data_IF_642678091817
#
_entry.id   IF_642678091817
#
_cell.length_a   1.000
_cell.length_b   1.000
_cell.length_c   1.000
_cell.angle_alpha   90.00
_cell.angle_beta   90.00
_cell.angle_gamma   90.00
#
_symmetry.space_group_name_H-M   'P 1'
#
loop_
_entity.id
_entity.type
_entity.pdbx_description
1 polymer ?
#
# COMPACT_ATOMS: atom_id res chain seq x y z
N UNK A 1 -4.47 -10.62 -10.59
CA UNK A 1 -3.73 -11.64 -11.61
C UNK A 1 -3.17 -11.31 -12.84
N UNK A 2 -3.32 -10.16 -13.26
CA UNK A 2 -2.48 -10.37 -14.74
C UNK A 2 -1.14 -9.93 -13.99
N UNK A 3 -0.90 -9.17 -13.19
CA UNK A 3 0.31 -8.40 -12.84
C UNK A 3 1.18 -9.92 -11.91
N UNK A 4 0.40 -10.78 -11.31
CA UNK A 4 1.29 -11.60 -10.61
C UNK A 4 1.88 -12.61 -11.60
N UNK A 5 1.17 -12.90 -12.39
CA UNK A 5 1.12 -13.87 -13.71
C UNK A 5 2.62 -13.30 -14.71
N UNK A 6 2.30 -12.22 -14.90
CA UNK A 6 3.49 -11.19 -15.46
C UNK A 6 4.95 -11.32 -14.46
N UNK A 7 4.95 -11.61 -12.98
CA UNK A 7 5.60 -11.78 -12.23
C UNK A 7 6.18 -12.86 -12.42
N UNK A 8 5.71 -13.98 -12.51
CA UNK A 8 5.86 -15.43 -12.83
C UNK A 8 6.21 -15.69 -13.31
N UNK A 9 5.89 -15.01 -14.61
CA UNK A 9 6.94 -15.39 -16.18
C UNK A 9 8.28 -14.44 -16.26
N UNK A 10 8.57 -13.33 -15.82
CA UNK A 10 8.91 -12.63 -15.47
C UNK A 10 10.52 -12.71 -14.76
N UNK A 11 10.25 -13.65 -13.67
CA UNK A 11 10.53 -14.40 -12.32
C UNK A 11 11.36 -16.13 -12.68
N UNK A 12 10.36 -16.51 -13.81
CA UNK A 12 10.09 -18.01 -13.96
C UNK A 12 10.31 -18.65 -13.03
N UNK A 13 9.17 -18.33 -12.49
CA UNK A 13 9.04 -19.24 -10.87
C UNK A 13 7.84 -20.22 -10.96
N UNK A 14 7.53 -20.23 -11.96
CA UNK A 14 6.83 -21.79 -12.95
C UNK A 14 5.88 -21.84 -11.77
N UNK A 15 5.32 -21.12 -11.06
CA UNK A 15 3.91 -21.36 -10.12
C UNK A 15 2.57 -21.65 -10.54
N UNK A 16 1.93 -22.63 -10.34
CA UNK A 16 0.31 -23.03 -10.76
C UNK A 16 -0.31 -21.82 -10.59
N UNK A 17 -1.50 -21.83 -11.22
CA UNK A 17 -2.54 -21.06 -10.99
C UNK A 17 -3.21 -20.88 -9.75
N UNK A 18 -3.47 -21.98 -8.95
CA UNK A 18 -3.53 -22.37 -7.23
C UNK A 18 -2.00 -21.25 -6.79
N UNK A 19 -1.58 -21.80 -6.51
CA UNK A 19 -0.13 -21.05 -5.67
C UNK A 19 -0.71 -19.66 -6.29
N UNK A 20 -0.76 -19.08 -8.07
CA UNK A 20 -0.91 -17.59 -7.56
C UNK A 20 -1.74 -17.07 -6.87
N UNK A 21 -3.30 -17.87 -6.57
CA UNK A 21 -4.05 -17.35 -5.85
C UNK A 21 -4.02 -17.15 -4.56
N UNK A 22 -3.32 -18.39 -3.67
CA UNK A 22 -2.29 -18.26 -2.69
C UNK A 22 -1.76 -16.79 -2.58
N UNK A 23 -0.86 -16.67 -3.47
CA UNK A 23 0.10 -15.54 -3.46
C UNK A 23 -0.66 -14.12 -3.28
N UNK A 24 -1.52 -14.37 -4.44
CA UNK A 24 -2.55 -12.91 -4.69
C UNK A 24 -3.50 -12.75 -2.82
N UNK A 25 -3.99 -13.81 -2.29
CA UNK A 25 -4.44 -13.74 -1.00
C UNK A 25 -3.39 -13.58 0.05
N UNK A 26 -2.60 -14.02 -0.09
CA UNK A 26 -1.31 -13.49 0.99
C UNK A 26 -0.63 -12.06 0.74
N UNK A 27 -0.94 -11.66 -0.80
CA UNK A 27 -0.34 -9.79 -0.32
C UNK A 27 -1.62 -9.09 -0.67
N UNK A 28 -2.83 -9.53 -0.46
CA UNK A 28 -3.94 -8.53 -0.21
C UNK A 28 -3.82 -7.81 0.94
N UNK A 29 -4.22 -6.05 0.86
CA UNK A 29 -3.65 -5.01 1.70
C UNK A 29 -4.87 -5.76 2.94
N UNK A 30 -5.73 -6.19 3.06
CA UNK A 30 -6.32 -6.44 4.44
C UNK A 30 -5.70 -7.52 5.13
N UNK A 31 -4.68 -8.77 4.56
CA UNK A 31 -3.78 -9.96 5.13
C UNK A 31 -2.46 -9.23 5.15
N UNK A 32 -2.01 -8.24 4.72
CA UNK A 32 -1.03 -7.42 5.11
C UNK A 32 -0.89 -6.25 6.25
N UNK A 33 -1.69 -5.72 5.83
CA UNK A 33 -2.05 -4.71 6.96
C UNK A 33 -2.36 -5.67 8.97
N UNK A 34 -3.19 -6.70 8.51
CA UNK A 34 -3.02 -7.44 9.72
C UNK A 34 -1.76 -7.89 10.38
N UNK A 35 -0.84 -7.85 9.78
CA UNK A 35 0.65 -8.00 10.01
C UNK A 35 1.35 -6.96 10.50
N UNK A 36 0.86 -5.22 10.67
CA UNK A 36 1.14 -4.21 10.48
C UNK A 36 2.50 -4.12 11.62
N UNK A 37 2.27 -4.84 13.42
CA UNK A 37 2.77 -5.05 14.09
C UNK A 37 4.25 -5.33 13.79
N UNK A 38 4.34 -5.84 12.66
CA UNK A 38 5.62 -6.34 11.69
C UNK A 38 6.56 -5.06 11.41
N UNK A 39 6.04 -3.80 10.98
CA UNK A 39 6.62 -3.01 10.52
C UNK A 39 5.83 -1.21 10.88
N UNK A 40 5.03 -1.52 11.73
CA UNK A 40 4.78 -0.26 12.38
C UNK A 40 4.86 -0.37 13.87
N UNK A 41 4.38 0.50 14.68
CA UNK A 41 5.41 1.23 16.11
C UNK A 41 5.12 0.31 16.91
N UNK A 42 7.24 -0.01 17.19
CA UNK A 42 6.31 -1.26 18.50
C UNK A 42 6.25 -0.75 19.75
N UNK A 43 6.46 1.00 20.07
CA UNK A 43 5.96 1.11 21.25
C UNK A 43 4.88 2.51 20.82
N UNK A 44 4.29 2.82 21.83
CA UNK A 44 3.09 4.30 21.34
C UNK A 44 3.66 5.73 21.54
N UNK A 45 5.29 5.29 21.85
CA UNK A 45 6.04 6.23 21.79
C UNK A 45 6.82 6.63 21.03
N UNK A 46 6.42 5.65 19.93
CA UNK A 46 7.75 5.66 18.82
C UNK A 46 8.07 6.89 18.28
N UNK A 47 9.49 8.03 18.48
CA UNK A 47 9.16 8.88 17.67
C UNK A 47 9.71 9.32 16.42
N UNK A 48 9.21 7.97 15.72
CA UNK A 48 9.54 7.96 14.28
C UNK A 48 7.90 8.00 13.52
N UNK A 49 7.18 8.30 14.05
CA UNK A 49 5.90 8.09 13.80
C UNK A 49 4.78 9.40 14.55
N UNK A 50 4.14 9.96 13.74
CA UNK A 50 3.28 10.47 14.30
C UNK A 50 1.86 10.20 14.53
N UNK A 51 2.18 10.00 16.35
CA UNK A 51 0.66 9.08 16.41
C UNK A 51 -0.91 9.95 16.66
N UNK A 52 -0.79 11.15 16.06
CA UNK A 52 -2.09 11.69 15.65
C UNK A 52 -2.26 10.81 14.21
N UNK A 53 -1.13 10.94 13.26
CA UNK A 53 -1.88 10.57 11.82
C UNK A 53 -2.16 8.76 11.73
N UNK A 54 -1.10 8.12 12.70
CA UNK A 54 -1.22 6.51 13.26
C UNK A 54 -2.91 6.39 13.96
N UNK A 55 -3.32 7.33 14.57
CA UNK A 55 -4.63 6.72 15.13
C UNK A 55 -5.60 7.27 14.33
N UNK A 56 -5.41 7.97 13.83
CA UNK A 56 -6.65 8.55 12.51
C UNK A 56 -6.64 7.95 10.94
N UNK A 57 -5.72 7.24 10.75
CA UNK A 57 -5.61 7.43 9.10
C UNK A 57 -4.88 5.77 8.89
N UNK A 58 -3.82 5.15 10.32
CA UNK A 58 -3.44 3.90 10.20
C UNK A 58 -1.64 4.46 10.28
N UNK A 59 -0.80 3.12 10.25
CA UNK A 59 0.62 3.21 10.86
C UNK A 59 0.90 2.92 9.07
N UNK A 60 2.02 2.07 9.02
CA UNK A 60 2.59 1.26 7.56
C UNK A 60 2.08 1.58 6.89
N UNK A 61 0.88 0.29 7.12
CA UNK A 61 -0.03 -0.18 6.28
C UNK A 61 -1.59 0.71 6.29
N UNK A 62 -1.85 2.26 5.74
CA UNK A 62 -2.24 3.21 5.93
C UNK A 62 -3.98 3.08 4.96
N UNK A 63 -3.87 2.86 3.96
CA UNK A 63 -5.42 3.19 3.44
C UNK A 63 -5.60 1.87 2.31
N UNK A 64 -4.42 2.01 1.68
CA UNK A 64 -4.14 0.97 0.10
C UNK A 64 -4.69 1.06 -0.99
N UNK A 65 -5.76 2.41 -1.29
CA UNK A 65 -6.41 2.87 -2.14
C UNK A 65 -5.75 4.18 -3.11
N UNK A 66 -5.89 3.60 -4.35
CA UNK A 66 -5.35 4.45 -5.54
C UNK A 66 -6.53 6.33 -5.38
N UNK A 67 -5.71 7.31 -5.63
CA UNK A 67 -6.83 8.52 -5.57
C UNK A 67 -7.15 9.29 -4.43
N UNK A 68 -6.23 8.73 -2.88
CA UNK A 68 -6.74 9.61 -1.73
C UNK A 68 -6.11 10.46 -1.74
N UNK A 69 -4.97 11.00 -2.55
CA UNK A 69 -5.21 12.46 -2.74
C UNK A 69 -5.68 13.16 -3.18
N UNK A 70 -6.88 13.23 -4.17
CA UNK A 70 -7.88 14.14 -4.08
C UNK A 70 -8.51 14.84 -3.30
N UNK A 71 -8.58 14.23 -2.07
CA UNK A 71 -9.41 14.73 -1.03
C UNK A 71 -8.56 15.45 -0.14
N UNK A 72 -6.84 15.38 -0.26
CA UNK A 72 -5.93 16.07 1.00
C UNK A 72 -5.19 17.46 -0.27
N UNK A 73 -5.51 17.20 -1.06
CA UNK A 73 -4.73 18.52 -1.84
C UNK A 73 -5.72 19.43 -2.07
N UNK A 74 -5.52 20.92 -2.62
CA UNK A 74 -6.31 22.07 -3.24
C UNK A 74 -6.39 21.92 -4.49
N UNK A 75 -7.71 22.56 -5.17
CA UNK A 75 -7.28 22.73 -6.43
C UNK A 75 -6.38 23.53 -7.10
N UNK A 76 -6.18 24.22 -6.21
CA UNK A 76 -4.23 24.88 -7.03
C UNK A 76 -3.10 23.97 -6.93
N UNK A 77 -3.21 22.90 -5.80
CA UNK A 77 -2.22 22.16 -5.75
C UNK A 77 -2.21 20.92 -6.77
N UNK A 78 -3.50 20.60 -6.97
CA UNK A 78 -3.97 19.65 -8.36
C UNK A 78 -3.58 20.66 -9.83
N UNK A 79 -3.63 21.17 -9.92
CA UNK A 79 -3.55 21.87 -11.31
C UNK A 79 -1.68 22.45 -11.33
N UNK A 80 -1.01 22.57 -10.31
CA UNK A 80 0.60 22.74 -10.25
C UNK A 80 1.13 21.35 -10.65
N UNK A 81 0.52 20.37 -9.94
CA UNK A 81 1.16 18.88 -10.09
C UNK A 81 0.55 18.55 -11.79
N UNK A 82 -0.66 18.99 -11.95
CA UNK A 82 -0.97 18.25 -13.70
C UNK A 82 -0.22 19.12 -14.71
N UNK A 83 0.71 20.38 -14.39
CA UNK A 83 1.19 21.61 -15.45
C UNK A 83 2.72 20.47 -15.09
N UNK A 84 3.40 20.41 -14.21
CA UNK A 84 4.37 19.87 -13.98
C UNK A 84 4.33 18.26 -14.48
N UNK A 85 3.43 17.66 -14.57
CA UNK A 85 3.66 16.08 -15.20
C UNK A 85 3.53 16.18 -16.50
N UNK A 86 3.08 17.85 -17.65
CA UNK A 86 3.25 17.82 -18.93
C UNK A 86 4.73 17.75 -19.34
#
# INVERSE_FOLDING_TARGET
>A
MAKLEKLNEFLSTNLSQKQLLYVAKYTEFNEMAGRDSLVGPKTEDNPQYSQEVVRQEGCFFRKGEVGNWKEKLTLDQVHKIDKWKK
#
